data_IF_940607536264
#
_entry.id   IF_940607536264
#
_cell.length_a   1.000
_cell.length_b   1.000
_cell.length_c   1.000
_cell.angle_alpha   90.00
_cell.angle_beta   90.00
_cell.angle_gamma   90.00
#
_symmetry.space_group_name_H-M   'P 1'
#
loop_
_entity.id
_entity.type
_entity.pdbx_description
1 polymer ?
#
# COMPACT_ATOMS: atom_id res chain seq x y z
N UNK A 1 5.74 -55.72 5.23
CA UNK A 1 5.85 -55.62 3.67
C UNK A 1 4.83 -54.47 3.88
N UNK A 2 4.75 -53.17 4.15
CA UNK A 2 4.09 -51.82 4.33
C UNK A 2 3.73 -51.46 3.21
N UNK A 3 2.25 -51.83 2.86
CA UNK A 3 1.50 -50.79 1.93
C UNK A 3 1.87 -49.40 2.15
N UNK A 4 2.35 -48.71 1.03
CA UNK A 4 1.51 -47.44 1.07
C UNK A 4 0.42 -47.27 0.95
N UNK A 5 -0.33 -46.37 2.23
CA UNK A 5 -1.67 -45.95 2.40
C UNK A 5 -1.48 -44.86 0.60
N UNK A 6 -2.61 -44.32 0.26
CA UNK A 6 -2.93 -43.31 -0.45
C UNK A 6 -2.25 -42.25 0.05
N UNK A 7 -1.30 -41.56 -0.99
CA UNK A 7 -1.04 -40.30 -0.92
C UNK A 7 -1.76 -39.17 -1.69
N UNK A 8 -2.33 -37.88 -0.67
CA UNK A 8 -2.96 -37.04 -1.18
C UNK A 8 -1.77 -36.02 -1.16
N UNK A 9 -1.79 -35.23 -2.07
CA UNK A 9 -0.71 -34.28 -2.33
C UNK A 9 -1.70 -32.87 -2.81
N UNK A 10 -1.36 -31.81 -1.80
CA UNK A 10 -2.07 -30.89 -1.88
C UNK A 10 -1.28 -29.25 -2.27
N UNK A 11 -2.06 -28.68 -3.25
CA UNK A 11 -1.19 -28.11 -3.72
C UNK A 11 -1.70 -26.07 -2.91
N UNK A 12 -1.01 -25.50 -2.55
CA UNK A 12 -1.17 -24.31 -2.12
C UNK A 12 -1.02 -22.95 -3.61
N UNK A 13 -2.29 -22.92 -4.18
CA UNK A 13 -2.08 -21.99 -5.24
C UNK A 13 -2.13 -20.34 -5.29
N UNK A 14 -2.07 -19.67 -3.93
CA UNK A 14 -2.17 -18.44 -3.67
C UNK A 14 -1.28 -18.02 -2.07
N UNK A 15 0.04 -17.80 -2.06
CA UNK A 15 0.60 -17.22 -1.09
C UNK A 15 1.20 -15.92 -1.30
N UNK A 16 1.12 -14.59 -0.33
CA UNK A 16 0.96 -13.36 0.27
C UNK A 16 2.11 -13.12 1.25
N UNK A 17 2.92 -12.14 0.48
CA UNK A 17 3.80 -11.43 1.80
C UNK A 17 3.10 -10.31 2.06
N UNK A 18 3.22 -9.75 3.46
CA UNK A 18 2.65 -8.30 3.35
C UNK A 18 3.32 -7.69 3.72
N UNK A 19 4.06 -6.61 3.50
CA UNK A 19 5.23 -5.65 4.29
C UNK A 19 4.79 -3.84 4.64
N UNK A 20 5.76 -3.95 5.76
CA UNK A 20 5.64 -2.97 6.50
C UNK A 20 6.55 -1.75 6.31
N UNK A 21 6.26 -0.88 4.81
CA UNK A 21 7.03 0.24 4.24
C UNK A 21 8.39 1.18 5.26
N UNK A 22 7.69 1.19 6.48
CA UNK A 22 8.39 1.90 7.54
C UNK A 22 9.47 1.41 8.28
N UNK A 23 9.36 -0.14 8.51
CA UNK A 23 10.14 -0.88 8.64
C UNK A 23 11.01 -1.30 8.12
N UNK A 24 10.56 -1.76 6.72
CA UNK A 24 11.25 -2.37 5.35
C UNK A 24 11.21 -3.66 6.23
N UNK A 25 9.86 -4.31 6.97
CA UNK A 25 10.06 -5.76 7.58
C UNK A 25 8.55 -6.40 7.09
N UNK A 26 8.55 -7.75 7.13
CA UNK A 26 7.59 -8.33 6.61
C UNK A 26 6.41 -8.37 8.22
N UNK A 27 5.00 -8.12 7.91
CA UNK A 27 3.80 -8.30 8.60
C UNK A 27 3.80 -9.50 8.56
N UNK A 28 3.61 -10.12 10.25
CA UNK A 28 3.58 -11.43 10.77
C UNK A 28 2.08 -11.79 11.49
N UNK A 29 1.72 -10.62 11.83
CA UNK A 29 0.71 -10.56 12.82
C UNK A 29 -0.40 -9.64 12.54
N UNK A 30 -1.56 -9.53 12.91
CA UNK A 30 -2.55 -8.34 13.53
C UNK A 30 -3.24 -8.53 12.13
N UNK A 31 -3.05 -9.25 10.86
CA UNK A 31 -3.83 -9.19 9.48
C UNK A 31 -4.49 -10.29 9.44
N UNK A 32 -5.75 -9.69 9.33
CA UNK A 32 -6.85 -11.21 8.29
C UNK A 32 -6.94 -11.25 6.87
N UNK A 33 -6.74 -11.64 6.15
CA UNK A 33 -6.37 -11.65 5.03
C UNK A 33 -7.94 -12.45 4.26
N UNK A 34 -8.51 -12.14 3.29
CA UNK A 34 -9.46 -12.86 2.74
C UNK A 34 -9.50 -12.75 0.73
N UNK A 35 -9.99 -13.92 0.23
CA UNK A 35 -10.04 -13.60 -1.17
C UNK A 35 -11.73 -14.19 -1.19
N UNK A 36 -12.36 -13.76 -2.24
CA UNK A 36 -13.88 -13.53 -2.63
C UNK A 36 -14.04 -14.00 -4.42
N UNK A 37 -14.50 -14.95 -4.77
CA UNK A 37 -14.59 -14.64 -6.51
C UNK A 37 -15.63 -13.61 -6.94
N UNK A 38 -14.81 -12.84 -7.56
CA UNK A 38 -16.04 -11.23 -8.64
C UNK A 38 -17.18 -11.81 -8.98
N UNK A 39 -17.33 -13.00 -9.47
CA UNK A 39 -18.19 -13.21 -10.57
C UNK A 39 -19.14 -14.38 -9.54
N UNK A 40 -19.44 -14.72 -8.55
CA UNK A 40 -20.03 -15.70 -7.89
C UNK A 40 -21.22 -14.40 -7.25
N UNK A 41 -22.72 -15.73 -7.58
CA UNK A 41 -24.15 -14.87 -6.73
C UNK A 41 -23.92 -14.91 -5.28
N UNK A 42 -22.96 -15.87 -4.99
CA UNK A 42 -23.13 -15.68 -3.65
C UNK A 42 -21.52 -16.33 -3.03
N UNK A 43 -20.61 -14.91 -3.24
CA UNK A 43 -19.26 -15.47 -2.88
C UNK A 43 -19.05 -15.69 -1.24
N UNK A 44 -18.43 -16.59 -1.23
CA UNK A 44 -18.25 -17.31 0.13
C UNK A 44 -17.01 -16.77 0.61
N UNK A 45 -16.24 -15.86 1.36
CA UNK A 45 -14.60 -15.26 1.69
C UNK A 45 -13.97 -16.58 2.22
N UNK A 46 -12.90 -16.72 1.41
CA UNK A 46 -11.33 -17.73 2.15
C UNK A 46 -10.82 -16.90 2.59
N UNK A 47 -10.46 -17.39 4.27
CA UNK A 47 -9.48 -16.12 4.97
C UNK A 47 -8.51 -17.42 4.79
N UNK A 48 -7.34 -16.39 4.74
CA UNK A 48 -5.33 -17.21 4.83
C UNK A 48 -5.20 -17.81 5.98
N UNK A 49 -5.06 -18.48 5.95
CA UNK A 49 -3.66 -19.56 7.15
C UNK A 49 -2.55 -18.75 7.19
N UNK A 50 -1.82 -18.53 8.15
CA UNK A 50 -0.67 -17.73 8.15
C UNK A 50 0.46 -19.08 8.26
N UNK A 51 1.57 -19.21 7.45
CA UNK A 51 2.52 -20.45 8.02
C UNK A 51 3.81 -19.62 8.68
N UNK A 52 3.91 -20.69 9.79
CA UNK A 52 5.55 -20.60 10.10
C UNK A 52 6.18 -19.66 9.54
N UNK A 53 6.99 -19.19 8.34
CA UNK A 53 7.49 -18.08 7.62
C UNK A 53 6.60 -16.65 7.30
N UNK A 54 5.66 -17.13 8.06
CA UNK A 54 4.65 -15.31 7.65
C UNK A 54 3.85 -15.16 6.29
N UNK A 55 3.76 -16.31 5.59
CA UNK A 55 3.01 -16.37 4.52
C UNK A 55 1.59 -16.54 4.62
N UNK A 56 0.86 -15.59 4.42
CA UNK A 56 -0.66 -15.35 3.89
C UNK A 56 -0.93 -16.42 2.96
N UNK A 57 -1.63 -18.30 3.18
CA UNK A 57 -1.67 -18.41 2.29
C UNK A 57 -2.82 -19.31 2.34
N UNK A 58 -3.30 -19.29 0.94
CA UNK A 58 -4.55 -19.92 0.92
C UNK A 58 -5.35 -21.44 0.33
N UNK A 59 -6.37 -21.99 1.08
CA UNK A 59 -6.78 -23.16 0.38
C UNK A 59 -8.79 -22.91 0.13
N UNK A 60 -8.92 -24.11 -0.35
CA UNK A 60 -10.44 -24.00 -0.57
C UNK A 60 -10.68 -23.08 -1.67
N UNK A 61 -10.07 -22.50 -2.34
CA UNK A 61 -10.31 -21.31 -3.06
C UNK A 61 -11.76 -22.01 -4.21
N UNK A 62 -12.87 -21.06 -4.33
CA UNK A 62 -13.81 -21.51 -4.55
C UNK A 62 -13.53 -21.59 -6.04
N UNK A 63 -13.33 -22.36 -7.00
CA UNK A 63 -13.48 -22.86 -8.42
C UNK A 63 -11.85 -23.10 -8.49
N UNK A 64 -11.13 -23.62 -7.73
CA UNK A 64 -10.05 -23.81 -7.59
C UNK A 64 -9.33 -25.42 -7.41
N UNK A 65 -10.45 -25.77 -6.90
CA UNK A 65 -10.16 -27.08 -6.38
C UNK A 65 -9.66 -28.05 -6.53
N UNK A 66 -10.31 -28.70 -7.76
CA UNK A 66 -9.42 -29.31 -8.85
C UNK A 66 -7.89 -29.01 -9.07
N UNK A 67 -7.40 -27.71 -9.20
CA UNK A 67 -5.70 -27.38 -8.82
C UNK A 67 -5.38 -27.81 -7.97
N UNK A 68 -6.12 -27.58 -6.61
CA UNK A 68 -5.28 -27.70 -5.46
C UNK A 68 -5.13 -29.51 -5.19
N UNK A 69 -5.78 -30.15 -5.67
CA UNK A 69 -5.98 -31.93 -5.61
C UNK A 69 -5.19 -32.50 -6.66
N UNK A 70 -5.32 -31.54 -7.84
CA UNK A 70 -5.38 -32.67 -9.43
C UNK A 70 -3.54 -32.73 -9.40
N UNK A 71 -3.57 -33.41 -10.18
CA UNK A 71 -2.02 -33.30 -10.78
C UNK A 71 -1.82 -32.00 -11.87
N UNK A 72 -1.09 -31.05 -11.37
CA UNK A 72 -1.00 -30.10 -12.26
C UNK A 72 -0.48 -30.25 -13.72
N UNK A 73 -1.99 -30.38 -14.30
CA UNK A 73 -2.23 -30.70 -15.59
C UNK A 73 -2.76 -29.04 -16.71
N UNK A 74 -1.54 -28.93 -17.58
CA UNK A 74 -1.85 -27.66 -17.93
C UNK A 74 -2.73 -27.74 -19.26
N UNK A 75 -3.90 -27.09 -18.89
CA UNK A 75 -4.87 -26.84 -19.29
C UNK A 75 -4.74 -25.37 -20.61
N UNK A 76 -4.51 -25.97 -21.34
CA UNK A 76 -4.25 -24.51 -23.08
C UNK A 76 -5.68 -24.35 -23.25
N UNK A 77 -5.94 -22.78 -23.36
CA UNK A 77 -5.49 -22.19 -22.71
C UNK A 77 -6.16 -22.28 -21.15
N UNK A 78 -5.14 -21.18 -20.13
CA UNK A 78 -5.35 -21.62 -18.97
C UNK A 78 -6.77 -20.92 -18.41
N UNK A 79 -7.48 -21.50 -17.50
CA UNK A 79 -8.85 -20.88 -17.42
C UNK A 79 -8.26 -19.58 -16.22
N UNK A 80 -8.63 -18.47 -16.60
CA UNK A 80 -7.91 -17.63 -15.09
C UNK A 80 -9.36 -16.91 -14.47
N UNK A 81 -9.63 -16.60 -13.45
CA UNK A 81 -10.55 -16.39 -12.46
C UNK A 81 -10.06 -15.21 -11.81
N UNK A 82 -11.00 -14.04 -12.06
CA UNK A 82 -11.23 -12.97 -11.24
C UNK A 82 -11.11 -12.94 -9.49
N UNK A 83 -10.63 -12.38 -8.52
CA UNK A 83 -10.93 -12.56 -7.00
C UNK A 83 -10.25 -11.47 -6.35
N UNK A 84 -10.94 -10.75 -5.56
CA UNK A 84 -10.73 -9.50 -4.79
C UNK A 84 -10.30 -10.28 -3.23
N UNK A 85 -9.11 -9.35 -3.31
CA UNK A 85 -7.76 -9.72 -2.12
C UNK A 85 -8.45 -8.47 -0.94
N UNK A 86 -8.89 -8.80 0.34
CA UNK A 86 -9.17 -7.87 1.11
C UNK A 86 -8.39 -8.10 2.41
N UNK A 87 -7.63 -7.22 3.05
CA UNK A 87 -6.56 -6.74 4.28
C UNK A 87 -7.16 -6.40 5.15
N UNK A 88 -7.03 -6.48 6.26
CA UNK A 88 -7.73 -5.92 7.69
C UNK A 88 -6.99 -6.12 8.60
N UNK A 89 -6.23 -4.80 9.03
CA UNK A 89 -5.82 -5.20 10.49
C UNK A 89 -6.41 -4.91 11.82
N UNK A 90 -6.49 -6.02 12.44
CA UNK A 90 -6.85 -5.44 13.71
C UNK A 90 -6.26 -4.82 14.70
N UNK A 91 -5.18 -4.17 14.64
CA UNK A 91 -4.35 -3.51 15.31
C UNK A 91 -4.66 -1.75 14.95
N UNK A 92 -5.16 -1.66 13.80
CA UNK A 92 -5.05 -0.15 13.31
C UNK A 92 -4.08 -0.08 12.80
N UNK A 93 -3.12 -0.52 13.01
CA UNK A 93 -1.82 -0.15 12.18
C UNK A 93 -1.60 0.74 10.80
N UNK A 94 -2.15 -0.09 9.83
CA UNK A 94 -2.16 -0.16 8.43
C UNK A 94 -3.84 0.11 7.88
N UNK A 95 -3.92 0.81 6.99
CA UNK A 95 -5.10 1.09 6.23
C UNK A 95 -5.40 -0.46 5.38
N UNK A 96 -7.38 -0.27 5.74
CA UNK A 96 -8.12 -1.59 4.96
C UNK A 96 -7.87 -1.55 3.30
N UNK A 97 -7.42 -2.47 2.70
CA UNK A 97 -6.33 -2.72 1.38
C UNK A 97 -7.73 -3.37 0.88
N UNK A 98 -8.20 -3.54 -0.93
CA UNK A 98 -8.62 -4.03 -0.98
C UNK A 98 -7.64 -4.16 -2.86
N UNK A 99 -7.71 -5.11 -3.25
CA UNK A 99 -6.52 -5.76 -4.62
C UNK A 99 -7.71 -6.79 -5.62
N UNK A 100 -7.64 -6.60 -6.77
CA UNK A 100 -8.32 -7.64 -7.75
C UNK A 100 -6.89 -8.35 -7.69
N UNK A 101 -7.15 -9.63 -8.09
CA UNK A 101 -5.73 -10.84 -8.23
C UNK A 101 -6.57 -11.77 -9.44
N UNK A 102 -6.11 -12.42 -10.09
CA UNK A 102 -6.26 -13.68 -11.05
C UNK A 102 -5.49 -14.79 -10.80
N UNK A 103 -6.13 -15.52 -10.82
CA UNK A 103 -6.01 -17.61 -10.42
C UNK A 103 -6.49 -17.94 -11.32
N UNK A 104 -5.73 -19.37 -11.60
CA UNK A 104 -4.23 -19.13 -10.98
C UNK A 104 -3.25 -18.66 -11.98
N UNK A 105 -2.26 -18.38 -10.46
CA UNK A 105 -1.12 -17.25 -10.97
C UNK A 105 -0.28 -18.15 -12.02
N UNK A 106 -0.10 -17.44 -12.85
CA UNK A 106 1.03 -17.43 -14.47
C UNK A 106 2.18 -17.99 -14.31
N UNK A 107 2.53 -17.44 -12.82
CA UNK A 107 4.04 -18.55 -12.76
C UNK A 107 3.58 -19.46 -11.47
N UNK A 108 4.43 -20.25 -10.72
CA UNK A 108 4.20 -20.35 -9.39
C UNK A 108 5.22 -19.94 -8.40
N UNK A 109 4.56 -20.28 -7.26
CA UNK A 109 5.77 -19.18 -5.91
C UNK A 109 4.29 -18.14 -5.49
N UNK A 110 4.72 -17.06 -4.47
CA UNK A 110 4.39 -15.99 -4.19
C UNK A 110 4.10 -15.14 -4.92
N UNK A 111 2.99 -14.40 -4.47
CA UNK A 111 2.26 -13.13 -5.37
C UNK A 111 3.28 -12.24 -5.11
N UNK A 112 3.00 -11.66 -6.68
CA UNK A 112 3.40 -10.17 -6.75
C UNK A 112 2.40 -9.10 -7.41
N UNK A 113 2.91 -8.23 -6.80
CA UNK A 113 1.87 -6.84 -7.17
C UNK A 113 2.33 -6.42 -8.27
N UNK A 114 1.83 -6.70 -9.45
CA UNK A 114 2.24 -5.80 -10.51
C UNK A 114 3.27 -6.48 -11.11
N UNK A 115 3.18 -7.69 -11.70
CA UNK A 115 3.47 -8.96 -12.19
C UNK A 115 2.59 -9.42 -13.43
N UNK A 116 3.01 -8.42 -14.81
CA UNK A 116 1.88 -8.61 -15.50
C UNK A 116 2.81 -9.39 -16.92
N UNK A 117 3.13 -10.71 -16.69
CA UNK A 117 3.86 -11.63 -18.16
C UNK A 117 4.60 -11.83 -17.88
N UNK A 118 5.54 -12.78 -18.46
CA UNK A 118 6.80 -13.30 -18.15
C UNK A 118 7.98 -13.03 -18.95
N UNK A 119 9.14 -13.63 -18.23
CA UNK A 119 8.92 -14.35 -17.11
C UNK A 119 10.12 -13.13 -15.70
N UNK A 120 10.21 -12.86 -14.31
CA UNK A 120 10.47 -12.05 -13.57
C UNK A 120 11.82 -13.01 -13.82
N UNK A 121 13.11 -11.75 -13.44
CA UNK A 121 14.15 -12.39 -12.86
C UNK A 121 14.03 -12.25 -11.39
N UNK A 122 14.87 -13.73 -11.27
CA UNK A 122 14.83 -14.66 -9.57
C UNK A 122 15.45 -13.85 -9.04
N UNK A 123 15.81 -12.64 -9.14
CA UNK A 123 16.55 -12.26 -7.43
C UNK A 123 15.33 -11.12 -7.43
N UNK A 124 14.84 -10.46 -8.09
CA UNK A 124 14.23 -9.18 -7.73
C UNK A 124 12.91 -9.66 -6.38
N UNK A 125 13.68 -9.57 -5.17
CA UNK A 125 13.21 -10.10 -3.85
C UNK A 125 12.18 -8.62 -3.75
N UNK A 126 12.33 -7.53 -3.74
CA UNK A 126 11.31 -5.99 -3.78
C UNK A 126 10.30 -6.96 -4.74
N UNK A 127 10.22 -7.26 -5.96
CA UNK A 127 8.89 -7.44 -6.57
C UNK A 127 8.16 -8.40 -5.81
N UNK A 128 7.94 -8.88 -5.00
CA UNK A 128 7.65 -9.67 -4.49
C UNK A 128 6.89 -9.51 -2.80
N UNK A 129 6.86 -8.18 -2.12
CA UNK A 129 6.25 -7.50 -1.44
C UNK A 129 5.17 -6.95 -2.37
N UNK A 130 4.37 -7.42 -1.36
CA UNK A 130 2.63 -6.31 -0.86
C UNK A 130 3.20 -5.74 -0.21
N UNK A 131 3.42 -4.43 -0.46
CA UNK A 131 3.36 -2.96 0.54
C UNK A 131 1.97 -2.66 1.11
N UNK A 132 1.54 -2.97 2.25
CA UNK A 132 0.90 -2.03 3.15
C UNK A 132 0.88 -0.23 3.44
N UNK A 133 -0.52 -0.11 3.12
CA UNK A 133 -0.49 1.60 3.47
C UNK A 133 -0.40 2.04 5.31
N UNK A 134 0.39 2.65 6.00
CA UNK A 134 0.60 3.01 7.26
C UNK A 134 -1.14 4.07 7.51
N UNK A 135 -1.68 3.24 8.82
CA UNK A 135 -2.69 4.29 9.33
C UNK A 135 -2.75 5.44 9.28
N UNK A 136 -3.26 6.48 9.74
CA UNK A 136 -2.94 7.95 10.10
C UNK A 136 -2.90 7.53 11.31
N UNK A 137 -3.21 7.05 12.18
CA UNK A 137 -3.22 6.86 13.63
C UNK A 137 -2.28 6.28 13.75
N UNK A 138 -1.42 5.76 13.34
CA UNK A 138 -0.05 4.85 13.74
C UNK A 138 1.10 5.50 14.52
N UNK A 139 1.19 5.40 15.52
CA UNK A 139 2.62 6.08 15.95
C UNK A 139 3.42 5.45 15.07
N UNK A 140 4.67 6.63 15.16
CA UNK A 140 5.46 6.30 14.16
C UNK A 140 7.01 5.39 15.12
N UNK A 141 7.32 4.56 15.10
CA UNK A 141 8.72 3.72 15.31
C UNK A 141 9.52 4.46 15.70
N UNK A 142 10.51 4.35 16.93
CA UNK A 142 11.22 5.31 17.19
C UNK A 142 12.44 5.54 16.47
N UNK A 143 12.74 6.60 16.12
CA UNK A 143 13.78 6.89 14.81
C UNK A 143 13.49 7.17 13.37
N UNK A 144 12.13 7.08 12.99
CA UNK A 144 11.26 7.11 11.93
C UNK A 144 10.68 8.93 11.91
N UNK A 145 10.48 9.61 10.98
CA UNK A 145 10.24 10.66 10.43
C UNK A 145 8.45 10.15 10.36
N UNK A 146 7.82 11.24 10.16
CA UNK A 146 6.13 10.96 9.70
C UNK A 146 5.79 12.40 9.32
N UNK A 147 5.06 12.09 8.11
CA UNK A 147 4.72 13.52 7.40
C UNK A 147 3.15 13.36 7.24
N UNK A 148 2.14 14.22 7.84
CA UNK A 148 1.02 13.91 8.07
C UNK A 148 0.25 14.63 7.14
N UNK A 149 -0.98 14.09 7.02
CA UNK A 149 -1.68 15.26 6.08
C UNK A 149 -3.43 15.37 6.52
N UNK A 150 -4.21 16.02 6.52
CA UNK A 150 -5.25 16.07 6.44
C UNK A 150 -5.92 16.56 4.73
N UNK A 151 -6.16 15.90 3.75
CA UNK A 151 -6.92 16.14 2.58
C UNK A 151 -7.98 16.52 2.10
N UNK A 152 -7.96 18.00 1.68
CA UNK A 152 -9.30 18.33 1.71
C UNK A 152 -10.10 18.71 -0.08
N UNK A 153 -10.58 17.89 -0.52
CA UNK A 153 -11.48 18.30 -1.56
C UNK A 153 -11.72 19.66 -1.53
N UNK A 154 -11.40 20.69 -2.38
CA UNK A 154 -12.16 22.09 -2.38
C UNK A 154 -13.30 22.06 -3.14
N UNK A 155 -13.16 21.61 -4.72
CA UNK A 155 -14.23 21.52 -5.48
C UNK A 155 -15.84 20.46 -4.72
N UNK A 156 -15.26 19.39 -4.32
CA UNK A 156 -16.48 18.95 -4.05
C UNK A 156 -16.16 19.22 -2.40
N UNK A 157 -16.12 20.10 -2.13
CA UNK A 157 -16.35 20.52 -0.38
C UNK A 157 -16.43 19.33 0.51
N UNK A 158 -15.08 18.67 0.39
CA UNK A 158 -15.30 17.61 1.70
C UNK A 158 -13.53 16.43 1.34
N UNK A 159 -13.42 15.54 2.33
CA UNK A 159 -12.17 14.99 2.15
C UNK A 159 -11.83 14.17 1.01
N UNK A 160 -10.21 14.71 0.50
CA UNK A 160 -10.10 13.99 -0.59
C UNK A 160 -9.98 12.43 -0.43
N UNK A 161 -10.98 11.72 -0.46
CA UNK A 161 -10.48 10.17 0.01
C UNK A 161 -9.90 9.34 -0.76
N UNK A 162 -8.88 8.39 -0.33
CA UNK A 162 -8.32 7.50 -1.28
C UNK A 162 -7.30 8.00 -2.17
N UNK A 163 -6.59 9.38 -1.49
CA UNK A 163 -6.07 10.15 -3.01
C UNK A 163 -4.42 9.63 -2.07
N UNK A 164 -3.10 9.14 -3.07
CA UNK A 164 -1.76 8.52 -2.85
C UNK A 164 -0.65 10.04 -2.91
N UNK A 165 -0.06 9.87 -0.96
CA UNK A 165 0.83 10.75 -1.11
C UNK A 165 2.25 10.07 -1.77
N UNK A 166 3.30 11.22 -2.06
CA UNK A 166 4.34 10.73 -2.86
C UNK A 166 5.10 11.74 -2.00
N UNK A 167 6.04 11.08 -1.28
CA UNK A 167 6.70 12.01 -0.62
C UNK A 167 8.31 11.66 -0.69
N UNK A 168 8.95 12.62 -1.59
CA UNK A 168 10.62 12.98 -1.98
C UNK A 168 11.27 13.66 -0.87
N UNK A 169 12.19 12.44 -0.53
CA UNK A 169 13.48 13.20 0.05
C UNK A 169 14.81 12.54 -0.42
N UNK A 170 16.00 13.08 0.45
CA UNK A 170 17.15 12.81 -0.25
C UNK A 170 17.25 11.01 0.06
N UNK A 171 16.69 10.51 0.49
CA UNK A 171 16.79 8.94 0.72
C UNK A 171 15.54 8.02 -0.36
N UNK A 172 14.56 8.99 -1.20
CA UNK A 172 14.21 7.89 -2.05
C UNK A 172 12.56 8.72 -1.97
N UNK A 173 11.49 8.16 -2.43
CA UNK A 173 10.48 7.67 -2.85
C UNK A 173 9.72 7.65 -1.69
N UNK A 174 8.82 8.11 -0.82
CA UNK A 174 7.65 7.13 -0.10
C UNK A 174 6.54 7.32 -0.41
N UNK A 175 5.57 6.27 -0.04
CA UNK A 175 4.26 6.23 -0.55
C UNK A 175 3.31 6.84 0.66
N UNK A 176 1.77 7.12 1.03
CA UNK A 176 1.12 6.97 1.81
C UNK A 176 -0.53 7.05 1.05
N UNK A 177 -1.50 6.75 1.79
CA UNK A 177 -2.59 6.68 1.10
C UNK A 177 -3.77 7.30 2.11
N UNK A 178 -4.26 7.95 1.85
CA UNK A 178 -5.37 8.90 2.67
C UNK A 178 -6.43 7.92 2.75
N UNK A 179 -6.92 8.13 4.29
CA UNK A 179 -8.29 6.80 4.32
C UNK A 179 -9.27 7.54 4.01
N UNK A 180 -10.85 6.79 4.31
CA UNK A 180 -11.95 7.79 3.60
C UNK A 180 -12.31 8.83 4.26
N UNK A 181 -11.88 9.33 5.35
CA UNK A 181 -11.94 11.07 5.83
C UNK A 181 -10.69 12.01 5.21
N UNK A 182 -9.99 11.30 4.12
CA UNK A 182 -9.08 12.50 3.60
C UNK A 182 -7.68 12.23 4.78
N UNK A 183 -7.37 11.85 5.70
CA UNK A 183 -6.18 11.86 6.79
C UNK A 183 -5.15 11.15 6.18
N UNK A 184 -3.99 11.47 6.05
CA UNK A 184 -3.09 10.50 5.68
C UNK A 184 -1.48 10.56 6.76
N UNK A 185 -1.23 9.30 6.35
CA UNK A 185 0.46 9.01 7.28
C UNK A 185 1.45 9.16 5.99
N UNK A 186 2.58 9.13 6.13
CA UNK A 186 4.41 8.89 5.37
C UNK A 186 4.72 8.46 6.78
N UNK A 187 5.41 7.38 6.59
CA UNK A 187 6.74 6.93 7.98
C UNK A 187 7.50 6.50 7.48
N UNK A 188 8.72 7.02 7.32
CA UNK A 188 9.80 6.95 6.76
C UNK A 188 11.40 7.42 7.47
N UNK A 189 12.20 6.28 6.83
CA UNK A 189 13.55 6.77 7.42
C UNK A 189 14.17 8.21 7.48
N UNK A 190 14.74 8.89 8.75
CA UNK A 190 15.57 10.38 8.99
C UNK A 190 16.82 10.25 7.73
N UNK A 191 17.13 10.90 7.19
CA UNK A 191 18.05 10.81 6.23
C UNK A 191 19.62 11.13 7.00
N UNK A 192 20.44 10.86 6.69
CA UNK A 192 21.89 10.59 7.28
C UNK A 192 21.93 11.87 7.78
N UNK A 193 22.59 11.90 8.90
CA UNK A 193 22.86 13.24 10.14
C UNK A 193 24.25 13.77 9.25
N UNK A 194 24.18 15.20 9.12
CA UNK A 194 25.22 15.90 8.40
C UNK A 194 25.84 16.64 9.78
N UNK A 195 27.42 16.14 10.27
CA UNK A 195 27.59 16.53 11.05
C UNK A 195 28.85 18.00 10.10
N UNK A 196 28.27 19.22 10.64
CA UNK A 196 29.03 20.37 10.14
C UNK A 196 30.05 20.05 10.74
N UNK A 197 31.59 19.94 9.95
CA UNK A 197 32.80 20.74 11.05
C UNK A 197 33.42 21.61 10.71
N UNK A 198 32.53 22.37 9.90
CA UNK A 198 33.45 23.88 9.35
C UNK A 198 33.05 24.84 10.51
N UNK A 199 34.27 25.04 10.35
CA UNK A 199 35.39 26.20 11.50
C UNK A 199 35.04 25.95 12.84
N UNK A 200 35.46 24.80 13.65
CA UNK A 200 35.33 24.50 14.83
C UNK A 200 34.57 24.61 15.78
N UNK A 201 32.86 25.52 15.73
CA UNK A 201 32.22 25.76 16.29
C UNK A 201 31.41 24.19 16.44
N UNK A 202 30.91 23.87 17.37
CA UNK A 202 30.24 23.12 18.00
C UNK A 202 28.92 22.29 17.25
N UNK A 203 28.88 21.01 16.83
CA UNK A 203 28.14 20.44 15.46
C UNK A 203 26.73 21.32 16.19
N UNK A 204 25.69 22.03 15.53
CA UNK A 204 24.04 21.81 16.04
C UNK A 204 23.80 20.38 16.59
N UNK A 205 22.79 20.99 17.47
CA UNK A 205 22.01 19.57 18.25
C UNK A 205 21.53 19.28 17.52
N UNK A 206 21.28 17.86 17.38
CA UNK A 206 20.72 17.00 16.54
C UNK A 206 19.58 17.32 16.53
N UNK A 207 18.54 17.79 17.52
CA UNK A 207 17.37 17.95 17.50
C UNK A 207 17.24 19.60 16.39
N UNK A 208 17.92 19.89 15.69
CA UNK A 208 18.02 21.66 15.31
C UNK A 208 17.99 20.44 13.78
N UNK A 209 18.43 19.42 13.35
CA UNK A 209 18.48 18.88 11.75
C UNK A 209 17.01 18.94 10.96
N UNK A 210 17.31 19.26 10.06
CA UNK A 210 16.36 19.65 8.66
C UNK A 210 16.65 18.95 7.38
N UNK A 211 15.54 17.97 6.54
CA UNK A 211 15.98 18.02 5.63
C UNK A 211 14.93 18.66 4.82
N UNK A 212 14.84 18.80 3.28
CA UNK A 212 14.20 19.45 2.63
C UNK A 212 13.26 17.68 1.94
N UNK A 213 12.33 17.82 1.92
CA UNK A 213 10.98 17.07 1.19
C UNK A 213 10.23 17.74 0.13
N UNK A 214 10.06 16.79 -0.68
CA UNK A 214 9.08 17.23 -2.14
C UNK A 214 7.91 16.10 -1.56
N UNK A 215 6.66 17.03 -1.83
CA UNK A 215 5.24 16.33 -1.81
C UNK A 215 4.52 16.74 -3.03
N UNK A 216 3.86 15.33 -3.80
CA UNK A 216 3.13 15.25 -4.62
C UNK A 216 1.40 14.24 -4.27
N UNK A 217 1.14 14.84 -4.71
CA UNK A 217 -0.62 14.38 -4.07
C UNK A 217 -1.07 13.96 -5.71
N UNK A 218 -1.72 12.41 -5.99
CA UNK A 218 -2.73 11.92 -6.95
C UNK A 218 -3.80 11.94 -6.38
N UNK A 219 -4.78 12.47 -6.98
CA UNK A 219 -5.88 12.87 -6.43
C UNK A 219 -7.00 12.66 -7.75
N UNK A 220 -8.08 11.89 -8.13
CA UNK A 220 -8.84 11.46 -9.27
C UNK A 220 -9.76 10.50 -8.68
N UNK A 221 -11.20 10.91 -7.93
CA UNK A 221 -11.78 10.14 -7.76
C UNK A 221 -13.00 9.58 -8.75
N UNK A 222 -12.68 10.06 -9.57
CA UNK A 222 -13.61 9.86 -11.48
C UNK A 222 -12.85 8.07 -11.76
N UNK A 223 -11.57 7.53 -11.21
CA UNK A 223 -11.31 6.48 -11.93
C UNK A 223 -10.92 5.32 -10.57
N UNK A 224 -11.52 6.30 -9.62
CA UNK A 224 -11.26 5.13 -8.62
C UNK A 224 -12.68 4.47 -8.47
N UNK A 225 -12.32 2.69 -8.90
CA UNK A 225 -13.29 1.65 -8.83
C UNK A 225 -13.67 0.97 -7.61
N UNK A 226 -15.10 0.81 -6.97
CA UNK A 226 -15.10 -0.28 -5.83
C UNK A 226 -15.95 -1.09 -6.02
N UNK A 227 -15.84 -2.22 -5.87
CA UNK A 227 -16.65 -3.60 -5.37
C UNK A 227 -17.65 -3.54 -4.69
N UNK A 228 -18.69 -4.12 -5.07
CA UNK A 228 -20.17 -4.23 -4.25
C UNK A 228 -20.05 -4.58 -3.18
N UNK A 229 -20.42 -2.79 -2.35
CA UNK A 229 -20.70 -2.97 -1.17
C UNK A 229 -18.97 -2.73 -0.29
N UNK A 230 -18.07 -2.65 -1.30
CA UNK A 230 -17.03 -1.99 -0.28
C UNK A 230 -16.69 -0.68 0.28
N UNK A 231 -16.43 -0.23 1.20
CA UNK A 231 -16.03 1.33 1.04
C UNK A 231 -14.58 1.86 0.84
N UNK A 232 -13.73 0.46 0.61
CA UNK A 232 -12.79 1.06 0.22
C UNK A 232 -12.34 0.88 -1.53
N UNK A 233 -11.77 1.46 -1.88
CA UNK A 233 -11.38 1.34 -3.85
C UNK A 233 -10.47 0.88 -3.85
N UNK A 234 -10.58 -0.14 -5.05
CA UNK A 234 -9.22 -0.99 -5.34
C UNK A 234 -7.93 -0.53 -5.77
N UNK A 235 -6.77 -0.97 -5.07
CA UNK A 235 -5.34 -0.58 -5.11
C UNK A 235 -4.58 -0.33 -6.80
N UNK A 236 -5.49 -1.03 -7.61
CA UNK A 236 -5.20 -1.05 -8.96
C UNK A 236 -5.63 0.58 -9.52
N UNK A 237 -6.79 0.74 -9.04
CA UNK A 237 -7.80 1.80 -9.43
C UNK A 237 -6.50 3.56 -8.83
N UNK A 238 -6.36 2.93 -7.42
CA UNK A 238 -5.66 4.23 -6.84
C UNK A 238 -4.30 4.81 -7.37
N UNK A 239 -3.77 3.78 -7.83
CA UNK A 239 -2.32 3.68 -8.68
C UNK A 239 -2.76 4.80 -10.25
N UNK A 240 -3.84 4.05 -10.54
CA UNK A 240 -3.89 4.98 -12.08
C UNK A 240 -4.48 6.52 -11.76
N UNK A 241 -4.89 7.16 -10.53
CA UNK A 241 -4.95 8.45 -10.03
C UNK A 241 -3.75 9.36 -10.74
N UNK A 242 -4.35 10.19 -11.65
CA UNK A 242 -3.45 11.38 -12.43
C UNK A 242 -2.72 12.41 -11.14
N UNK A 243 -1.95 13.36 -11.31
CA UNK A 243 -1.41 14.27 -10.34
C UNK A 243 -2.27 15.20 -9.84
N UNK A 244 -3.13 15.57 -8.74
CA UNK A 244 -3.86 16.66 -8.46
C UNK A 244 -2.82 17.88 -8.40
N UNK A 245 -3.39 18.84 -7.96
CA UNK A 245 -3.24 20.16 -7.70
C UNK A 245 -3.17 20.93 -5.97
N UNK A 246 -2.58 21.29 -5.55
CA UNK A 246 -2.49 21.60 -4.06
C UNK A 246 -2.44 23.11 -4.26
N UNK A 247 -2.80 24.03 -2.90
CA UNK A 247 -3.14 24.87 -2.63
C UNK A 247 -1.98 25.61 -1.28
N UNK A 248 -1.10 26.41 -1.22
CA UNK A 248 -0.05 26.91 -0.52
C UNK A 248 -0.60 27.59 -0.05
N UNK A 249 -2.03 28.52 -0.54
CA UNK A 249 -2.32 29.33 0.29
C UNK A 249 -4.08 29.20 -0.53
N UNK A 250 -5.03 29.86 0.46
CA UNK A 250 -5.90 29.61 0.31
C UNK A 250 -6.50 30.52 -1.29
N UNK A 251 -6.21 31.34 -1.70
CA UNK A 251 -6.27 32.17 -2.33
C UNK A 251 -4.88 32.04 -3.52
N UNK A 252 -3.91 31.46 -3.07
CA UNK A 252 -2.87 30.81 -4.19
C UNK A 252 -3.55 30.25 -5.13
N UNK A 253 -2.37 30.49 -6.39
CA UNK A 253 -2.37 29.51 -7.47
C UNK A 253 -2.24 28.07 -6.93
N UNK A 254 -2.97 27.34 -7.94
CA UNK A 254 -2.29 25.71 -7.41
C UNK A 254 -1.21 25.32 -7.72
N UNK A 255 -0.61 24.65 -7.25
CA UNK A 255 0.75 23.79 -7.49
C UNK A 255 0.79 22.28 -7.34
N UNK A 256 1.76 21.56 -8.32
CA UNK A 256 1.56 20.10 -8.57
C UNK A 256 2.34 19.96 -6.78
N UNK A 257 3.45 20.45 -7.14
CA UNK A 257 4.43 20.12 -5.62
C UNK A 257 3.74 21.27 -4.34
N UNK A 258 4.19 20.40 -3.07
CA UNK A 258 4.03 20.90 -1.82
C UNK A 258 5.48 20.85 -1.47
N UNK A 259 6.38 21.98 -1.29
CA UNK A 259 7.85 21.29 -0.67
C UNK A 259 7.90 22.32 0.75
N UNK A 260 8.45 21.20 1.77
CA UNK A 260 8.84 21.03 2.94
C UNK A 260 10.27 20.78 3.92
N UNK A 261 9.91 20.57 4.78
CA UNK A 261 11.03 19.96 5.66
C UNK A 261 11.04 18.92 6.67
N UNK A 262 11.88 17.98 6.65
CA UNK A 262 11.31 17.30 7.92
C UNK A 262 12.31 17.71 9.05
N UNK A 263 12.09 17.78 10.15
CA UNK A 263 12.57 18.23 11.62
C UNK A 263 12.38 16.55 11.95
N UNK A 264 13.79 16.89 12.51
CA UNK A 264 13.93 15.57 13.69
C UNK A 264 13.34 15.58 14.59
N UNK A 265 12.88 14.38 15.30
CA UNK A 265 11.88 14.00 16.64
C UNK A 265 10.59 14.83 16.24
N UNK A 266 10.06 15.72 15.10
CA UNK A 266 8.99 16.36 15.15
C UNK A 266 8.53 15.64 13.83
N UNK A 267 6.78 15.41 14.17
CA UNK A 267 5.65 15.17 12.93
C UNK A 267 5.82 16.45 11.95
N UNK A 268 6.06 16.32 10.56
CA UNK A 268 5.81 17.06 9.88
C UNK A 268 4.53 17.10 9.13
N UNK A 269 3.30 18.24 9.34
CA UNK A 269 2.09 18.81 9.00
C UNK A 269 2.20 19.82 7.68
N UNK A 270 1.28 18.42 6.95
CA UNK A 270 1.17 19.19 5.42
C UNK A 270 -0.14 20.45 5.45
N UNK A 271 -0.48 21.09 4.88
CA UNK A 271 -1.78 21.88 5.37
C UNK A 271 -1.22 23.38 4.46
N UNK A 272 -2.02 24.06 4.25
CA UNK A 272 -3.02 25.41 3.51
C UNK A 272 -2.95 26.33 5.03
N UNK A 273 -1.76 27.18 4.59
CA UNK A 273 -1.73 28.33 5.30
C UNK A 273 -2.67 29.02 5.92
N UNK A 274 -2.67 28.75 7.35
CA UNK A 274 -4.38 29.34 7.86
C UNK A 274 -5.09 28.38 7.84
N UNK A 275 -5.49 27.18 7.42
CA UNK A 275 -6.10 25.83 7.50
C UNK A 275 -5.29 25.00 8.02
N UNK A 276 -5.98 24.03 9.05
CA UNK A 276 -5.63 22.65 9.42
C UNK A 276 -5.53 21.25 8.51
N UNK A 277 -5.64 21.55 7.07
CA UNK A 277 -5.61 20.70 6.02
C UNK A 277 -5.37 21.39 5.29
N UNK A 278 -4.90 20.73 4.16
CA UNK A 278 -4.43 20.39 2.92
C UNK A 278 -5.39 20.52 1.77
N UNK A 279 -5.72 21.99 1.16
CA UNK A 279 -6.57 21.92 0.34
C UNK A 279 -5.77 21.32 -0.94
N UNK A 280 -6.78 20.63 -1.55
CA UNK A 280 -5.92 19.33 -3.18
C UNK A 280 -7.66 20.20 -4.17
N UNK A 281 -7.34 20.25 -5.43
CA UNK A 281 -8.04 19.93 -6.67
C UNK A 281 -7.51 19.08 -7.17
N UNK A 282 -8.82 17.96 -7.57
CA UNK A 282 -8.86 16.28 -8.17
C UNK A 282 -7.83 17.11 -9.65
N UNK A 283 -7.15 15.96 -10.27
CA UNK A 283 -6.59 15.92 -11.72
C UNK A 283 -7.95 16.07 -12.64
N UNK A 284 -7.76 17.09 -13.62
CA UNK A 284 -9.20 17.46 -14.36
C UNK A 284 -8.79 16.06 -15.67
N UNK A 285 -10.07 15.52 -15.76
CA UNK A 285 -9.77 14.75 -16.90
C UNK A 285 -10.16 15.32 -18.02
N UNK A 286 -8.97 15.39 -18.72
CA UNK A 286 -8.54 15.92 -20.42
C UNK A 286 -9.72 16.11 -21.48
#
# INVERSE_FOLDING_TARGET
MTISLEQVQTTTLLGIRFWDPAREAQITDGLTVTVTPVAAPYPSPVTAFRTASGIYAFQGIAGLRALEHGPATSTSPPFTLRYQLQVTDAQQRFLPTVADIELPLSYRGLYRPGATGSPPDEDDDAATRFYLFSAPTRTPPPGLAVVRAQLYDQLANGPAAFALLEVQTPLGLWFGLSAANGSAAVILPYPTFTRSLENGSPPPLVAQQQWPLTVRIYYEPAVQSFSNGQAVPDLGSIRRQQQAQSFATAEGPPANEQTGQLIFETETHLATAGLSHLLVAPASSP
#
